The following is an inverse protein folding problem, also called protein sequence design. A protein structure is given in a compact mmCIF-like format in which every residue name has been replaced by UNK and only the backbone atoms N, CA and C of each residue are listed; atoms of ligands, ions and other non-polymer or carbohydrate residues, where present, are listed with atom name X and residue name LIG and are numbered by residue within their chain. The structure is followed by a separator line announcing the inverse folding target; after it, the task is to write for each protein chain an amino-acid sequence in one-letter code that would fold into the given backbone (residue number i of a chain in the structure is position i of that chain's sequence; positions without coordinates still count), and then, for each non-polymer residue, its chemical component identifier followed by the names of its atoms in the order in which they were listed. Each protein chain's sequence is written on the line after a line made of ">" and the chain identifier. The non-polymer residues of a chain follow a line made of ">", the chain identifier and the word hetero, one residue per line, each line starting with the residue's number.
data_IF_551650314393
#
_entry.id   IF_551650314393
#
_cell.length_a   1.000
_cell.length_b   1.000
_cell.length_c   1.000
_cell.angle_alpha   90.00
_cell.angle_beta   90.00
_cell.angle_gamma   90.00
#
_symmetry.space_group_name_H-M   'P 1'
#
loop_
_entity.id
_entity.type
_entity.pdbx_description
1 polymer ?
#
# COMPACT_ATOMS: atom_id res chain seq x y z
N UNK A 1 14.70 49.19 -10.60
CA UNK A 1 15.98 48.06 -10.58
C UNK A 1 15.95 47.37 -11.79
N UNK A 2 16.88 48.27 -13.01
CA UNK A 2 16.67 47.37 -13.89
C UNK A 2 17.74 46.18 -13.80
N UNK A 3 17.45 45.06 -14.35
CA UNK A 3 17.88 43.23 -14.29
C UNK A 3 19.28 43.68 -15.45
N UNK A 4 20.11 43.18 -14.82
CA UNK A 4 21.61 43.76 -15.72
C UNK A 4 21.45 41.84 -16.45
N UNK A 5 21.14 41.97 -17.53
CA UNK A 5 20.64 40.55 -18.41
C UNK A 5 22.27 40.21 -19.07
N UNK A 6 23.00 41.49 -19.05
CA UNK A 6 24.55 41.19 -19.55
C UNK A 6 25.65 40.04 -19.28
N UNK A 7 24.99 39.29 -18.12
CA UNK A 7 26.20 38.12 -17.78
C UNK A 7 25.63 36.31 -18.11
N UNK A 8 24.41 36.27 -18.17
CA UNK A 8 23.85 35.28 -18.54
C UNK A 8 23.49 34.84 -19.79
N UNK A 9 24.11 33.40 -20.07
CA UNK A 9 24.26 32.89 -21.38
C UNK A 9 22.58 32.05 -21.44
N UNK A 10 22.13 32.49 -21.76
CA UNK A 10 20.81 31.95 -22.21
C UNK A 10 21.05 30.63 -23.51
N UNK A 11 20.25 29.44 -23.41
CA UNK A 11 20.00 28.54 -24.40
C UNK A 11 18.60 29.01 -25.10
N UNK A 12 19.00 28.40 -26.57
CA UNK A 12 18.04 28.65 -27.57
C UNK A 12 16.62 27.31 -27.11
N UNK A 13 15.43 28.06 -27.65
CA UNK A 13 14.54 27.13 -27.48
C UNK A 13 14.19 25.70 -28.11
N UNK A 14 15.47 25.64 -29.17
CA UNK A 14 15.24 24.59 -30.31
C UNK A 14 16.25 23.71 -29.24
N UNK A 15 17.20 23.97 -28.42
CA UNK A 15 18.37 23.26 -27.91
C UNK A 15 17.73 22.79 -26.39
N UNK A 16 16.47 22.76 -26.43
CA UNK A 16 15.77 22.31 -24.69
C UNK A 16 14.60 21.40 -24.71
N UNK A 17 14.75 20.55 -24.18
CA UNK A 17 13.39 19.58 -24.47
C UNK A 17 12.41 19.80 -23.20
N UNK A 18 12.38 20.56 -22.28
CA UNK A 18 11.25 20.86 -20.72
C UNK A 18 11.47 22.22 -20.82
N UNK A 19 10.66 23.11 -20.71
CA UNK A 19 10.53 24.50 -20.17
C UNK A 19 10.09 24.15 -19.02
N UNK A 20 10.51 25.19 -18.24
CA UNK A 20 10.33 25.30 -16.62
C UNK A 20 10.07 27.05 -15.78
N UNK A 21 9.06 26.73 -14.65
CA UNK A 21 9.05 28.40 -14.62
C UNK A 21 8.99 28.68 -12.82
N UNK A 22 9.60 29.50 -11.94
CA UNK A 22 9.44 29.48 -10.89
C UNK A 22 7.97 30.19 -10.48
N UNK A 23 6.85 29.27 -9.27
CA UNK A 23 5.36 30.21 -9.19
C UNK A 23 6.10 30.32 -7.65
N UNK A 24 5.79 31.29 -6.71
CA UNK A 24 5.51 31.92 -5.87
C UNK A 24 4.46 31.26 -5.27
N UNK A 25 4.16 30.87 -4.20
CA UNK A 25 2.76 30.13 -3.80
C UNK A 25 2.45 30.76 -2.56
N UNK A 26 2.83 32.03 -1.59
CA UNK A 26 2.60 32.55 -0.84
C UNK A 26 2.83 34.36 -0.73
N UNK A 27 1.76 34.77 -0.27
CA UNK A 27 2.23 36.47 0.43
C UNK A 27 3.59 36.29 1.19
N UNK A 28 4.35 35.20 1.56
CA UNK A 28 4.77 35.53 2.78
C UNK A 28 6.50 35.15 2.26
N UNK A 29 6.40 34.93 0.50
CA UNK A 29 7.82 34.94 0.12
C UNK A 29 9.03 33.98 0.12
N UNK A 30 8.48 33.06 0.91
CA UNK A 30 9.65 31.99 1.17
C UNK A 30 9.75 30.65 0.51
N UNK A 31 8.91 30.75 -0.18
CA UNK A 31 8.57 29.27 -1.14
C UNK A 31 8.39 29.20 -2.75
N UNK A 32 9.66 28.99 -3.54
CA UNK A 32 9.40 28.86 -4.41
C UNK A 32 9.47 27.16 -4.97
N UNK A 33 7.90 27.05 -6.08
CA UNK A 33 8.04 26.42 -6.29
C UNK A 33 8.15 26.21 -8.00
N UNK A 34 8.52 25.16 -8.70
CA UNK A 34 9.08 24.78 -10.28
C UNK A 34 7.61 24.14 -11.22
N UNK A 35 7.31 24.76 -11.99
CA UNK A 35 6.05 24.11 -12.52
C UNK A 35 6.48 24.41 -14.18
N UNK A 36 6.42 22.49 -14.75
CA UNK A 36 6.08 22.98 -16.42
C UNK A 36 5.41 24.10 -17.25
N UNK A 37 5.38 24.07 -18.42
CA UNK A 37 4.23 25.18 -19.13
C UNK A 37 2.91 24.65 -19.18
N UNK A 38 2.45 23.24 -18.61
CA UNK A 38 1.30 22.85 -18.58
C UNK A 38 1.01 22.67 -17.18
N UNK A 39 1.73 22.70 -16.42
CA UNK A 39 1.39 23.09 -15.07
C UNK A 39 1.92 21.44 -14.26
N UNK A 40 2.53 20.91 -14.44
CA UNK A 40 2.72 19.85 -13.56
C UNK A 40 4.05 20.53 -13.01
N UNK A 41 4.12 19.97 -11.84
CA UNK A 41 5.31 20.37 -10.96
C UNK A 41 6.41 19.84 -11.15
N UNK A 42 7.52 20.62 -10.79
CA UNK A 42 8.89 19.89 -11.24
C UNK A 42 9.73 20.09 -9.76
N UNK A 43 10.28 18.77 -9.69
CA UNK A 43 10.90 18.74 -8.10
C UNK A 43 12.51 18.03 -8.61
N UNK A 44 13.17 18.16 -7.84
CA UNK A 44 14.90 17.89 -8.13
C UNK A 44 15.75 18.80 -8.90
N UNK A 45 15.79 20.08 -8.78
CA UNK A 45 16.19 20.96 -9.65
C UNK A 45 17.83 21.56 -8.32
N UNK A 46 18.61 21.73 -9.15
CA UNK A 46 19.61 21.72 -8.42
C UNK A 46 19.30 23.86 -7.78
N UNK A 47 19.69 23.83 -6.57
CA UNK A 47 19.86 25.17 -5.85
C UNK A 47 20.25 25.85 -6.86
N UNK A 48 21.61 25.83 -6.79
CA UNK A 48 22.46 26.90 -7.90
C UNK A 48 21.17 27.60 -9.07
N UNK A 49 20.49 26.57 -9.73
CA UNK A 49 19.91 26.86 -10.76
C UNK A 49 18.46 27.28 -10.30
N UNK A 50 17.99 26.70 -9.33
CA UNK A 50 16.90 27.81 -8.97
C UNK A 50 17.01 29.42 -8.30
N UNK A 51 18.49 29.42 -7.70
CA UNK A 51 18.55 30.74 -7.84
C UNK A 51 18.51 31.88 -8.38
N UNK A 52 19.38 30.78 -9.52
CA UNK A 52 19.53 31.90 -11.20
C UNK A 52 18.42 32.07 -11.60
N UNK A 53 17.64 31.05 -11.80
CA UNK A 53 16.09 31.45 -12.22
C UNK A 53 15.58 32.90 -11.55
N UNK A 54 15.24 32.56 -10.04
CA UNK A 54 14.65 33.41 -9.24
C UNK A 54 15.39 34.69 -9.11
N UNK A 55 16.63 35.11 -9.31
CA UNK A 55 17.38 36.38 -8.67
C UNK A 55 17.05 36.83 -10.70
N UNK A 56 17.19 36.19 -11.79
CA UNK A 56 16.87 36.68 -13.05
C UNK A 56 15.75 36.95 -13.50
N UNK A 57 14.66 36.53 -12.95
CA UNK A 57 13.74 36.41 -13.64
C UNK A 57 13.12 35.59 -15.07
N UNK A 58 14.06 34.22 -15.18
CA UNK A 58 14.32 33.64 -15.95
C UNK A 58 13.69 32.60 -16.08
N UNK A 59 12.96 31.86 -17.28
CA UNK A 59 13.09 30.14 -17.48
C UNK A 59 13.80 29.14 -17.38
N UNK A 60 13.72 27.87 -16.92
CA UNK A 60 14.97 26.88 -17.32
C UNK A 60 14.77 26.01 -18.15
N UNK A 61 15.32 25.72 -19.22
CA UNK A 61 15.21 24.85 -20.35
C UNK A 61 15.99 23.17 -19.69
N UNK A 62 15.35 22.15 -20.11
CA UNK A 62 16.17 20.63 -19.52
C UNK A 62 17.31 20.65 -21.11
N UNK A 63 18.40 20.89 -20.68
CA UNK A 63 19.47 20.98 -22.18
C UNK A 63 19.99 19.61 -22.12
N UNK A 64 20.01 18.58 -23.11
CA UNK A 64 20.85 17.56 -23.58
C UNK A 64 22.20 17.72 -23.57
N UNK A 65 23.52 17.41 -23.04
CA UNK A 65 24.51 17.14 -23.22
C UNK A 65 25.22 15.73 -23.49
N UNK A 66 26.63 15.21 -24.51
CA UNK A 66 27.02 14.13 -24.41
C UNK A 66 26.44 13.18 -23.80
N UNK A 67 26.70 13.36 -22.33
CA UNK A 67 26.41 12.21 -20.89
C UNK A 67 25.63 12.77 -20.06
N UNK A 68 25.02 13.76 -20.29
CA UNK A 68 24.08 14.44 -18.86
C UNK A 68 23.16 15.60 -19.28
N UNK A 69 21.82 15.64 -18.58
CA UNK A 69 20.83 16.56 -18.88
C UNK A 69 21.08 17.53 -17.78
N UNK A 70 20.67 19.11 -17.95
CA UNK A 70 21.24 19.63 -17.07
C UNK A 70 19.95 21.14 -17.64
N UNK A 71 19.53 22.06 -16.35
CA UNK A 71 19.24 22.90 -16.21
C UNK A 71 20.05 24.51 -16.84
N UNK A 72 19.12 24.92 -17.85
CA UNK A 72 20.27 25.79 -18.25
C UNK A 72 18.51 26.84 -18.24
N UNK A 73 19.50 28.80 -18.51
CA UNK A 73 18.47 29.83 -18.72
C UNK A 73 18.06 30.02 -20.02
N UNK A 74 16.63 30.36 -19.94
CA UNK A 74 16.04 30.96 -20.99
C UNK A 74 15.82 31.80 -21.23
N UNK A 75 15.54 32.91 -21.93
CA UNK A 75 15.31 34.08 -21.88
C UNK A 75 13.68 33.93 -22.02
N UNK A 76 12.94 35.04 -21.09
CA UNK A 76 11.34 34.89 -21.04
C UNK A 76 11.00 35.38 -22.34
N UNK A 77 11.42 36.43 -23.13
CA UNK A 77 11.13 37.39 -23.91
C UNK A 77 11.06 36.40 -25.47
N UNK A 78 11.56 35.23 -25.15
CA UNK A 78 11.55 33.84 -26.66
C UNK A 78 10.26 33.17 -26.03
N UNK A 79 10.11 32.89 -24.61
CA UNK A 79 9.21 32.13 -24.26
C UNK A 79 7.67 32.84 -24.74
N UNK A 80 7.64 33.69 -23.74
CA UNK A 80 6.34 34.48 -23.87
C UNK A 80 5.85 34.79 -24.94
N UNK A 81 6.46 35.22 -25.94
CA UNK A 81 5.69 34.95 -26.68
C UNK A 81 4.85 33.24 -27.43
N UNK A 82 5.11 32.51 -27.35
CA UNK A 82 4.66 31.15 -27.31
C UNK A 82 3.85 30.50 -26.08
N UNK A 83 3.60 31.37 -25.27
CA UNK A 83 2.87 31.06 -24.28
C UNK A 83 1.67 30.67 -24.23
N UNK A 84 0.77 31.70 -25.48
CA UNK A 84 -0.62 30.65 -26.05
C UNK A 84 -0.64 29.77 -26.49
N UNK A 85 0.28 29.33 -27.42
CA UNK A 85 0.44 28.00 -28.01
C UNK A 85 0.41 26.74 -27.60
N UNK A 86 -0.67 25.98 -27.95
CA UNK A 86 -1.08 24.92 -27.48
C UNK A 86 -0.09 23.82 -27.17
N UNK A 87 0.73 24.05 -28.90
CA UNK A 87 1.70 23.20 -29.12
C UNK A 87 2.49 23.30 -28.74
N UNK A 88 3.21 24.24 -28.56
CA UNK A 88 4.89 24.80 -27.90
C UNK A 88 4.46 24.45 -26.47
N UNK A 89 3.77 24.54 -26.00
CA UNK A 89 3.02 23.99 -24.56
C UNK A 89 3.63 22.63 -23.99
N UNK A 90 2.82 21.68 -24.92
CA UNK A 90 2.88 19.95 -25.06
C UNK A 90 4.15 19.83 -25.01
N UNK A 91 4.88 20.79 -26.52
CA UNK A 91 5.92 19.92 -26.85
C UNK A 91 7.08 20.46 -25.52
N UNK A 92 7.24 21.00 -24.68
CA UNK A 92 7.77 21.73 -23.81
C UNK A 92 7.80 21.30 -22.56
N UNK A 93 6.73 20.50 -22.35
CA UNK A 93 6.02 19.74 -21.32
C UNK A 93 6.68 18.60 -20.98
N UNK A 94 6.51 18.11 -19.56
CA UNK A 94 6.82 16.79 -19.08
C UNK A 94 5.71 16.32 -19.29
N UNK A 95 5.70 15.73 -20.71
CA UNK A 95 4.81 14.26 -20.88
C UNK A 95 5.14 12.94 -20.28
N UNK A 96 4.41 12.61 -19.49
CA UNK A 96 4.08 11.11 -19.57
C UNK A 96 5.24 9.62 -20.29
N UNK A 97 5.07 10.18 -21.69
CA UNK A 97 5.96 9.74 -22.71
C UNK A 97 7.39 9.69 -22.55
N UNK A 98 7.70 11.20 -22.21
CA UNK A 98 8.86 11.68 -22.28
C UNK A 98 9.64 11.23 -20.93
N UNK A 99 9.92 10.06 -20.37
CA UNK A 99 10.61 9.48 -19.19
C UNK A 99 10.34 7.86 -20.06
N UNK A 100 11.57 8.25 -21.02
CA UNK A 100 12.30 6.75 -21.69
C UNK A 100 14.08 7.34 -21.19
N UNK A 101 14.46 6.38 -20.05
CA UNK A 101 15.85 5.75 -20.57
C UNK A 101 15.66 5.28 -21.21
N UNK A 102 16.41 4.97 -22.98
CA UNK A 102 16.24 4.44 -23.41
C UNK A 102 15.34 2.91 -23.75
N UNK A 103 14.11 2.97 -24.35
CA UNK A 103 13.39 1.95 -24.55
C UNK A 103 13.63 0.49 -24.93
N UNK A 104 14.76 0.18 -23.68
CA UNK A 104 15.82 -1.85 -24.25
C UNK A 104 14.15 -2.40 -24.70
N UNK A 105 13.88 -2.89 -25.78
CA UNK A 105 13.08 -3.76 -26.29
C UNK A 105 12.56 -4.99 -24.94
N UNK A 106 11.36 -5.43 -25.04
CA UNK A 106 10.86 -6.25 -24.33
C UNK A 106 11.90 -7.59 -24.51
N UNK A 107 12.88 -8.12 -25.20
CA UNK A 107 13.49 -9.16 -25.35
C UNK A 107 14.87 -8.50 -24.45
N UNK A 108 15.53 -7.35 -24.88
CA UNK A 108 16.95 -6.66 -24.05
C UNK A 108 16.43 -6.93 -22.57
N UNK A 109 15.15 -6.37 -21.89
CA UNK A 109 14.76 -6.48 -20.70
C UNK A 109 14.89 -8.06 -20.55
N UNK A 110 14.45 -8.72 -20.52
CA UNK A 110 14.32 -10.36 -20.60
C UNK A 110 15.96 -10.89 -20.54
N UNK A 111 16.61 -10.70 -21.35
CA UNK A 111 18.05 -11.19 -21.61
C UNK A 111 18.33 -10.68 -20.48
N UNK A 112 18.62 -9.08 -19.96
CA UNK A 112 18.67 -8.94 -18.40
C UNK A 112 18.78 -9.35 -17.02
N UNK A 113 17.33 -9.64 -17.42
CA UNK A 113 16.68 -10.39 -16.51
C UNK A 113 17.02 -11.90 -15.89
N UNK A 114 17.28 -12.71 -17.09
CA UNK A 114 17.95 -14.05 -17.29
C UNK A 114 19.35 -13.79 -16.67
N UNK A 115 20.26 -12.73 -17.31
CA UNK A 115 21.65 -12.94 -16.79
C UNK A 115 21.92 -12.54 -14.99
N UNK A 116 20.86 -11.59 -15.27
CA UNK A 116 21.09 -10.91 -13.24
C UNK A 116 20.45 -12.33 -12.68
N UNK A 117 19.76 -13.32 -13.20
CA UNK A 117 19.17 -14.19 -12.18
C UNK A 117 20.39 -15.62 -12.29
N UNK A 118 20.66 -15.62 -13.80
CA UNK A 118 22.18 -16.59 -13.33
C UNK A 118 23.36 -15.97 -12.74
N UNK A 119 23.66 -15.06 -12.74
CA UNK A 119 24.37 -14.07 -11.51
C UNK A 119 24.42 -14.46 -10.21
N UNK A 120 23.00 -14.29 -9.98
CA UNK A 120 22.54 -14.50 -8.50
C UNK A 120 22.44 -16.01 -8.45
N UNK A 121 21.85 -16.89 -9.10
CA UNK A 121 21.59 -18.40 -8.96
C UNK A 121 23.46 -18.74 -8.73
N UNK A 122 24.43 -18.14 -9.83
CA UNK A 122 25.98 -18.40 -9.34
C UNK A 122 26.45 -18.03 -8.41
N UNK A 123 26.21 -16.86 -7.54
CA UNK A 123 26.61 -16.15 -6.57
C UNK A 123 26.16 -17.25 -5.47
N UNK A 124 24.90 -17.55 -5.53
CA UNK A 124 24.24 -18.21 -4.30
C UNK A 124 25.12 -19.88 -4.32
N UNK A 125 24.74 -20.78 -5.17
CA UNK A 125 25.95 -21.40 -5.52
C UNK A 125 27.11 -21.29 -5.14
N UNK A 126 27.49 -20.92 -5.61
CA UNK A 126 29.59 -19.76 -5.20
C UNK A 126 29.37 -20.10 -3.51
N UNK A 127 28.49 -19.47 -3.05
CA UNK A 127 27.91 -19.23 -1.11
C UNK A 127 28.14 -20.80 -0.48
N UNK A 128 26.45 -21.01 -0.97
CA UNK A 128 26.33 -22.48 -0.22
C UNK A 128 27.41 -23.48 -0.66
N UNK A 129 28.43 -23.39 -1.51
CA UNK A 129 29.30 -24.64 -1.65
C UNK A 129 30.48 -24.26 -0.26
N UNK A 130 30.42 -22.89 0.24
CA UNK A 130 31.27 -22.61 0.78
C UNK A 130 30.94 -22.78 2.19
N UNK A 131 29.57 -22.86 2.57
CA UNK A 131 28.54 -22.32 4.44
C UNK A 131 28.46 -24.13 4.26
N UNK A 132 27.48 -24.54 3.60
CA UNK A 132 27.53 -25.46 3.64
C UNK A 132 28.45 -26.88 4.65
N UNK A 133 29.30 -26.87 4.07
CA UNK A 133 30.09 -28.06 4.91
C UNK A 133 30.58 -27.55 6.20
N UNK A 134 30.80 -26.08 6.18
CA UNK A 134 30.71 -25.02 7.89
C UNK A 134 29.93 -25.56 8.81
N UNK A 135 28.31 -25.53 7.96
CA UNK A 135 27.38 -25.50 8.87
C UNK A 135 27.21 -27.17 9.31
N UNK A 136 27.16 -28.29 8.04
CA UNK A 136 27.34 -29.47 8.83
C UNK A 136 28.25 -29.96 9.85
N UNK A 137 29.53 -29.44 9.69
CA UNK A 137 30.37 -29.72 10.59
C UNK A 137 29.98 -29.48 12.41
N UNK A 138 29.60 -28.07 11.81
CA UNK A 138 29.56 -27.30 13.05
C UNK A 138 27.59 -28.01 13.58
N UNK A 139 27.04 -28.76 13.29
CA UNK A 139 26.15 -29.21 13.88
C UNK A 139 26.63 -30.59 14.09
N UNK A 140 27.34 -31.41 13.97
CA UNK A 140 27.65 -32.82 14.25
C UNK A 140 28.31 -32.27 15.52
N UNK A 141 29.24 -31.21 15.52
CA UNK A 141 29.87 -30.75 16.96
C UNK A 141 29.02 -30.37 17.70
N UNK A 142 27.84 -29.74 17.76
CA UNK A 142 27.07 -29.46 18.74
C UNK A 142 26.18 -30.65 19.15
N UNK A 143 25.81 -31.63 18.61
CA UNK A 143 25.16 -33.04 19.02
C UNK A 143 26.56 -33.65 19.59
N UNK A 144 27.74 -33.49 19.62
CA UNK A 144 28.95 -34.17 20.20
C UNK A 144 28.78 -33.61 21.78
N UNK A 145 28.90 -32.26 21.81
CA UNK A 145 28.79 -31.78 23.43
C UNK A 145 27.39 -31.67 23.77
N UNK A 146 26.31 -32.17 23.80
CA UNK A 146 25.20 -32.47 24.79
C UNK A 146 24.07 -31.00 23.66
N UNK A 147 24.74 -30.31 23.36
CA UNK A 147 23.41 -29.63 22.49
C UNK A 147 22.51 -29.94 21.48
N UNK A 148 22.16 -31.31 21.76
CA UNK A 148 21.59 -31.65 20.61
C UNK A 148 20.24 -31.39 20.10
N UNK A 149 19.56 -30.52 20.33
CA UNK A 149 18.09 -29.54 19.67
C UNK A 149 18.80 -28.95 18.78
N UNK A 150 20.02 -28.31 19.84
CA UNK A 150 20.62 -26.92 18.68
C UNK A 150 21.23 -27.32 17.48
N UNK A 151 21.92 -28.55 17.63
CA UNK A 151 22.39 -29.26 16.50
C UNK A 151 21.90 -29.72 15.40
N UNK A 152 20.47 -30.66 15.78
CA UNK A 152 19.64 -30.91 15.02
C UNK A 152 18.65 -30.19 14.01
N UNK A 153 18.50 -28.52 14.58
CA UNK A 153 17.46 -27.70 14.06
C UNK A 153 18.54 -27.11 12.87
N UNK A 154 20.17 -26.88 13.15
CA UNK A 154 21.15 -26.29 11.88
C UNK A 154 21.05 -27.47 11.42
N UNK A 155 21.13 -28.61 11.36
CA UNK A 155 21.26 -29.70 10.45
C UNK A 155 20.49 -29.89 9.25
N UNK A 156 18.95 -29.90 9.82
CA UNK A 156 17.33 -29.73 9.36
C UNK A 156 17.47 -28.56 8.37
N UNK A 157 18.08 -27.34 8.92
CA UNK A 157 18.25 -26.02 8.14
C UNK A 157 19.23 -26.21 7.14
N UNK A 158 20.03 -26.91 7.17
CA UNK A 158 20.95 -27.23 6.19
C UNK A 158 20.80 -27.88 4.72
N UNK A 159 20.21 -28.93 5.35
CA UNK A 159 19.35 -30.13 4.51
C UNK A 159 18.16 -29.20 3.76
N UNK A 160 16.84 -28.50 4.52
CA UNK A 160 16.13 -27.38 3.75
C UNK A 160 17.29 -26.20 2.55
N UNK A 161 17.93 -26.07 3.14
CA UNK A 161 18.80 -24.60 2.51
C UNK A 161 19.71 -25.85 0.56
N UNK A 162 20.13 -26.90 1.12
CA UNK A 162 20.71 -28.02 -0.34
C UNK A 162 19.53 -28.45 -1.30
N UNK A 163 18.30 -28.35 -0.43
CA UNK A 163 17.31 -28.41 -1.56
C UNK A 163 16.73 -27.25 -2.76
N UNK A 164 17.30 -26.26 -1.46
CA UNK A 164 16.78 -24.82 -2.49
C UNK A 164 17.73 -24.70 -3.64
N UNK A 165 19.14 -25.11 -2.72
CA UNK A 165 20.87 -24.71 -4.35
C UNK A 165 20.41 -25.48 -5.19
N UNK A 166 19.97 -27.21 -5.06
CA UNK A 166 19.71 -27.61 -6.36
C UNK A 166 18.69 -27.60 -6.98
N UNK A 167 17.40 -26.61 -6.67
CA UNK A 167 16.46 -26.54 -7.52
C UNK A 167 16.48 -24.69 -8.38
N UNK A 168 18.14 -24.20 -8.26
CA UNK A 168 18.22 -22.92 -8.41
C UNK A 168 18.76 -23.09 -10.01
N UNK A 169 18.28 -23.39 -10.87
CA UNK A 169 19.02 -23.23 -12.62
C UNK A 169 20.46 -22.42 -12.52
N UNK A 170 21.00 -22.61 -13.17
CA UNK A 170 22.34 -22.03 -13.62
C UNK A 170 22.65 -21.74 -15.17
N UNK A 171 21.78 -22.88 -15.60
CA UNK A 171 21.73 -23.14 -17.59
C UNK A 171 20.61 -21.84 -17.87
N UNK A 172 21.00 -21.15 -18.99
CA UNK A 172 20.06 -20.52 -19.84
C UNK A 172 18.73 -20.45 -20.34
N UNK A 173 18.66 -21.88 -20.85
CA UNK A 173 17.70 -22.62 -21.22
C UNK A 173 16.69 -22.59 -20.22
N UNK A 174 17.10 -23.08 -18.69
CA UNK A 174 16.43 -23.47 -17.47
C UNK A 174 16.10 -22.04 -16.67
N UNK A 175 16.90 -21.35 -16.55
CA UNK A 175 16.47 -20.02 -16.10
C UNK A 175 15.41 -18.94 -17.49
N UNK A 176 15.48 -19.19 -18.47
CA UNK A 176 14.83 -18.55 -19.02
C UNK A 176 13.25 -19.01 -18.86
N UNK A 177 13.21 -20.29 -18.79
CA UNK A 177 11.83 -20.81 -18.80
C UNK A 177 11.33 -20.43 -17.40
N UNK A 178 11.89 -20.46 -16.20
CA UNK A 178 11.32 -19.91 -15.05
C UNK A 178 10.95 -19.04 -15.35
N UNK A 179 11.93 -18.15 -15.59
CA UNK A 179 11.10 -16.60 -15.58
C UNK A 179 10.33 -16.53 -16.58
N UNK A 180 10.21 -17.24 -17.85
CA UNK A 180 8.51 -17.44 -18.21
C UNK A 180 7.42 -17.62 -17.97
N UNK A 181 7.66 -18.77 -16.74
CA UNK A 181 7.00 -19.69 -15.71
C UNK A 181 6.10 -18.49 -15.12
N UNK A 182 7.09 -17.74 -14.23
CA UNK A 182 7.18 -16.63 -13.12
C UNK A 182 6.47 -15.66 -14.13
N UNK A 183 6.30 -15.12 -15.41
CA UNK A 183 5.44 -14.39 -15.91
C UNK A 183 4.10 -14.82 -15.97
N UNK A 184 4.08 -15.49 -16.66
CA UNK A 184 2.59 -16.47 -17.11
C UNK A 184 2.08 -16.75 -15.24
N UNK A 185 2.22 -17.00 -14.71
CA UNK A 185 1.26 -17.04 -13.43
C UNK A 185 1.60 -15.63 -12.84
N UNK A 186 2.22 -14.44 -12.99
CA UNK A 186 2.30 -13.24 -12.66
C UNK A 186 1.24 -12.40 -13.54
N UNK A 187 0.79 -13.21 -14.78
CA UNK A 187 -0.22 -12.44 -15.94
C UNK A 187 -1.41 -12.95 -15.31
N UNK A 188 -1.88 -14.45 -14.96
CA UNK A 188 -2.38 -15.64 -14.51
C UNK A 188 -3.56 -14.81 -12.81
N UNK A 189 -2.72 -14.56 -12.37
CA UNK A 189 -2.80 -13.98 -10.97
C UNK A 189 -3.75 -12.03 -11.06
N UNK A 190 -2.79 -11.18 -11.78
CA UNK A 190 -3.25 -10.34 -12.13
C UNK A 190 -4.49 -10.45 -13.20
N UNK A 191 -4.85 -11.51 -13.93
CA UNK A 191 -6.06 -12.00 -14.63
C UNK A 191 -7.23 -12.30 -13.74
N UNK A 192 -6.79 -12.85 -12.50
CA UNK A 192 -7.55 -13.78 -11.72
C UNK A 192 -8.27 -12.41 -10.56
N UNK A 193 -7.04 -11.68 -10.26
CA UNK A 193 -7.47 -10.32 -9.82
C UNK A 193 -8.28 -9.52 -10.47
N UNK A 194 -8.24 -9.50 -11.89
CA UNK A 194 -8.88 -8.58 -12.59
C UNK A 194 -10.21 -9.33 -12.82
N UNK A 195 -10.67 -10.77 -12.46
CA UNK A 195 -12.02 -11.26 -13.33
C UNK A 195 -12.52 -10.99 -11.87
N UNK A 196 -12.04 -10.89 -10.19
CA UNK A 196 -12.31 -10.76 -9.35
C UNK A 196 -12.86 -9.46 -9.27
N UNK A 197 -12.19 -8.80 -9.35
CA UNK A 197 -12.27 -7.02 -9.68
C UNK A 197 -13.79 -7.21 -10.53
N UNK A 198 -13.80 -7.48 -11.55
CA UNK A 198 -14.87 -7.26 -12.77
C UNK A 198 -16.33 -7.47 -12.07
N UNK A 199 -16.08 -9.38 -11.45
CA UNK A 199 -16.92 -9.92 -10.80
C UNK A 199 -17.90 -9.48 -9.36
N UNK A 200 -16.32 -8.53 -8.61
CA UNK A 200 -16.90 -7.48 -7.56
C UNK A 200 -17.64 -6.54 -8.04
N UNK A 201 -17.06 -5.72 -8.88
CA UNK A 201 -17.85 -4.08 -9.76
C UNK A 201 -19.58 -5.15 -10.19
N UNK A 202 -19.53 -6.19 -10.97
CA UNK A 202 -20.52 -6.38 -11.95
C UNK A 202 -21.71 -6.87 -11.03
N UNK A 203 -21.21 -7.56 -9.83
CA UNK A 203 -22.28 -8.22 -8.67
C UNK A 203 -22.80 -7.37 -7.83
N UNK A 204 -21.85 -5.57 -7.78
CA UNK A 204 -21.80 -4.78 -6.55
C UNK A 204 -22.11 -3.33 -7.20
N UNK A 205 -21.69 -2.85 -8.49
CA UNK A 205 -21.98 -1.99 -8.99
C UNK A 205 -23.29 -1.84 -9.95
N UNK A 206 -24.52 -0.47 -9.42
CA UNK A 206 -25.50 -0.49 -10.41
C UNK A 206 -24.87 0.63 -10.93
N UNK A 207 -24.95 0.66 -12.62
CA UNK A 207 -24.00 1.74 -13.09
C UNK A 207 -25.67 2.46 -12.81
N UNK A 208 -25.16 4.07 -12.24
CA UNK A 208 -25.46 5.34 -13.05
C UNK A 208 -24.19 6.09 -13.71
N UNK A 209 -24.76 6.30 -15.02
CA UNK A 209 -23.82 6.85 -15.37
C UNK A 209 -24.42 9.29 -14.95
N UNK A 210 -22.95 9.26 -14.55
CA UNK A 210 -22.82 10.75 -14.32
C UNK A 210 -22.03 11.58 -15.33
N UNK A 211 -22.49 12.87 -15.86
CA UNK A 211 -22.00 13.10 -16.83
C UNK A 211 -21.04 14.12 -17.15
N UNK A 212 -21.01 14.44 -15.74
CA UNK A 212 -20.45 15.77 -15.55
C UNK A 212 -19.27 15.81 -15.28
N UNK A 213 -18.56 15.21 -14.38
CA UNK A 213 -17.40 15.28 -13.54
C UNK A 213 -16.03 14.10 -13.05
N UNK A 214 -15.21 13.43 -14.18
CA UNK A 214 -14.30 13.04 -13.89
C UNK A 214 -13.23 13.10 -12.94
N UNK A 215 -13.65 12.90 -11.55
CA UNK A 215 -12.50 12.88 -10.58
C UNK A 215 -12.77 12.54 -9.61
N UNK A 216 -11.68 11.51 -8.83
CA UNK A 216 -11.75 10.59 -7.28
C UNK A 216 -11.47 11.67 -6.79
N UNK A 217 -11.80 11.84 -5.53
CA UNK A 217 -12.01 12.11 -4.31
C UNK A 217 -12.31 11.14 -3.01
N UNK A 218 -11.12 10.90 -1.98
CA UNK A 218 -11.79 10.29 -0.68
C UNK A 218 -12.06 11.01 0.38
N UNK A 219 -12.95 10.87 0.83
CA UNK A 219 -13.56 11.96 2.07
C UNK A 219 -13.98 10.97 3.12
N UNK A 220 -13.43 10.33 4.30
CA UNK A 220 -13.90 9.90 5.38
C UNK A 220 -14.67 11.05 6.20
N UNK A 221 -15.87 10.90 6.19
CA UNK A 221 -16.46 11.90 6.64
C UNK A 221 -16.76 11.39 8.54
N UNK A 222 -15.44 11.76 8.88
CA UNK A 222 -15.46 12.11 10.58
C UNK A 222 -16.96 13.09 10.92
N UNK A 223 -17.88 13.17 10.90
CA UNK A 223 -19.00 14.07 11.90
C UNK A 223 -20.70 13.36 11.27
N UNK A 224 -20.55 12.70 12.46
CA UNK A 224 -22.71 13.18 13.23
C UNK A 224 -23.26 12.37 12.31
N UNK A 225 -22.86 11.26 11.69
CA UNK A 225 -24.27 9.72 11.53
C UNK A 225 -24.22 8.67 12.68
N UNK A 226 -24.73 8.73 13.38
CA UNK A 226 -25.03 7.75 14.45
C UNK A 226 -24.18 6.51 14.72
N UNK A 227 -22.86 6.92 15.31
CA UNK A 227 -22.19 6.42 16.14
C UNK A 227 -22.77 5.34 16.78
N UNK A 228 -23.35 4.13 16.86
CA UNK A 228 -23.02 3.67 17.85
C UNK A 228 -21.98 2.65 18.32
N UNK A 229 -21.49 3.06 18.94
CA UNK A 229 -20.00 2.34 19.88
C UNK A 229 -20.11 1.55 20.86
N UNK A 230 -20.06 -0.09 20.81
CA UNK A 230 -19.74 -0.28 21.93
C UNK A 230 -18.41 -0.67 22.72
N UNK A 231 -18.23 -0.19 23.58
CA UNK A 231 -16.96 -0.63 24.36
C UNK A 231 -17.39 -1.58 25.40
N UNK A 232 -16.80 -2.70 24.79
CA UNK A 232 -16.74 -3.89 25.79
C UNK A 232 -14.92 -3.82 26.45
N UNK A 233 -15.57 -4.19 27.96
CA UNK A 233 -14.05 -3.70 28.82
C UNK A 233 -14.21 -5.32 29.30
N UNK A 234 -12.76 -5.40 29.16
CA UNK A 234 -12.14 -7.23 29.79
C UNK A 234 -12.77 -8.34 28.91
N UNK A 235 -13.08 -8.49 28.39
CA UNK A 235 -13.54 -9.28 27.48
C UNK A 235 -12.55 -10.71 27.54
N UNK A 236 -13.18 -11.56 28.12
CA UNK A 236 -12.33 -13.09 28.31
C UNK A 236 -12.03 -14.04 27.00
N UNK A 237 -11.17 -14.25 26.39
CA UNK A 237 -11.02 -14.97 25.09
C UNK A 237 -10.16 -16.70 25.49
N UNK A 238 -10.20 -17.20 25.56
CA UNK A 238 -10.14 -18.78 25.65
C UNK A 238 -9.11 -19.04 26.81
N UNK A 239 -9.37 -17.93 28.38
CA UNK A 239 -8.80 -18.12 29.28
C UNK A 239 -8.32 -16.64 29.86
N UNK A 240 -7.97 -15.89 28.66
CA UNK A 240 -7.29 -14.68 28.30
C UNK A 240 -8.15 -13.39 28.20
N UNK A 241 -7.41 -12.27 29.74
CA UNK A 241 -8.52 -10.85 28.98
C UNK A 241 -7.76 -10.28 28.16
N UNK A 242 -8.99 -9.83 27.40
CA UNK A 242 -8.88 -8.86 26.56
C UNK A 242 -8.98 -7.38 27.08
N UNK A 243 -7.68 -6.47 26.79
CA UNK A 243 -8.57 -5.21 28.00
C UNK A 243 -9.05 -4.54 27.56
N UNK A 244 -9.45 -4.32 26.54
CA UNK A 244 -10.53 -3.51 25.85
C UNK A 244 -10.39 -3.72 24.31
N UNK A 245 -11.63 -4.02 23.58
CA UNK A 245 -12.47 -3.79 22.51
C UNK A 245 -13.78 -2.77 22.18
N UNK A 246 -13.58 -2.39 21.26
CA UNK A 246 -14.57 -1.48 21.04
C UNK A 246 -15.00 -1.63 19.25
N UNK A 247 -16.51 -1.87 19.24
CA UNK A 247 -16.62 -1.99 17.78
C UNK A 247 -17.65 -1.14 17.65
N UNK A 248 -17.76 -0.62 16.46
CA UNK A 248 -18.37 0.70 15.64
C UNK A 248 -19.10 0.03 14.64
N UNK A 249 -20.37 0.64 14.23
CA UNK A 249 -20.91 0.09 12.98
C UNK A 249 -20.73 1.73 12.26
N UNK A 250 -20.86 1.40 11.01
CA UNK A 250 -20.72 2.80 10.19
C UNK A 250 -21.51 2.45 8.88
N UNK A 251 -22.09 3.58 8.19
CA UNK A 251 -22.34 3.78 6.57
C UNK A 251 -21.07 4.82 6.13
N UNK A 252 -20.61 3.77 5.10
CA UNK A 252 -19.59 4.24 4.24
C UNK A 252 -19.77 4.48 3.12
N UNK A 253 -19.86 6.16 3.09
CA UNK A 253 -20.04 6.20 1.56
C UNK A 253 -19.15 6.54 0.70
N UNK A 254 -18.50 6.23 -0.22
CA UNK A 254 -17.19 6.31 -0.76
C UNK A 254 -17.64 6.19 -2.82
N UNK A 255 -17.42 7.02 -3.04
CA UNK A 255 -17.43 7.00 -4.87
C UNK A 255 -19.26 7.20 -5.11
N UNK A 256 -19.92 7.47 -4.53
CA UNK A 256 -21.26 6.62 -4.54
C UNK A 256 -21.95 5.34 -4.53
N UNK A 257 -21.07 4.66 -3.40
CA UNK A 257 -21.04 3.36 -3.12
C UNK A 257 -21.28 3.47 -1.81
N UNK A 258 -22.66 3.36 -1.15
CA UNK A 258 -23.13 2.74 0.26
C UNK A 258 -22.49 1.62 0.43
N UNK A 259 -21.54 1.16 1.67
CA UNK A 259 -21.80 -0.06 2.23
C UNK A 259 -21.03 0.14 3.82
N UNK A 260 -22.04 -0.93 4.59
CA UNK A 260 -21.73 -1.06 5.45
C UNK A 260 -20.28 -1.84 6.10
N UNK A 261 -19.96 -1.22 7.44
CA UNK A 261 -18.45 -1.41 7.91
C UNK A 261 -19.12 -1.65 9.58
N UNK A 262 -18.10 -2.92 10.12
CA UNK A 262 -17.79 -3.01 11.22
C UNK A 262 -16.11 -2.16 11.43
N UNK A 263 -16.35 -1.11 11.97
CA UNK A 263 -14.88 -0.87 12.71
C UNK A 263 -14.59 -1.41 14.15
N UNK A 264 -13.65 -2.47 14.02
CA UNK A 264 -13.13 -3.36 15.73
C UNK A 264 -11.80 -2.76 16.16
N UNK A 265 -11.81 -2.02 17.07
CA UNK A 265 -10.67 -1.34 17.71
C UNK A 265 -9.98 -2.19 18.62
N UNK A 266 -9.19 -3.10 19.43
CA UNK A 266 -8.59 -3.78 19.73
C UNK A 266 -7.35 -3.18 20.89
N UNK A 267 -6.73 -3.01 22.25
CA UNK A 267 -6.17 -2.59 22.94
C UNK A 267 -5.67 -3.61 23.63
N UNK A 268 -4.21 -4.62 23.03
CA UNK A 268 -3.94 -5.65 23.56
C UNK A 268 -2.19 -5.80 23.96
N UNK A 269 -1.77 -6.72 24.71
CA UNK A 269 -0.16 -6.99 25.02
C UNK A 269 0.34 -7.74 24.04
N UNK A 270 1.43 -7.93 23.57
CA UNK A 270 2.47 -8.32 23.09
C UNK A 270 2.33 -9.36 22.36
N UNK A 271 1.10 -10.38 22.65
CA UNK A 271 0.80 -12.04 21.96
C UNK A 271 0.24 -12.49 21.20
N UNK A 272 -0.81 -11.41 20.28
CA UNK A 272 -1.86 -11.69 19.43
C UNK A 272 -1.69 -11.36 18.72
N UNK A 273 -1.56 -12.94 17.26
CA UNK A 273 -0.93 -13.06 16.09
C UNK A 273 -2.40 -12.91 15.37
N UNK A 274 -3.68 -13.14 15.74
CA UNK A 274 -4.86 -13.56 14.74
C UNK A 274 -5.56 -12.63 14.05
N UNK A 275 -5.63 -11.10 14.54
CA UNK A 275 -6.11 -10.38 14.19
C UNK A 275 -5.61 -9.39 12.86
N UNK A 276 -4.09 -9.95 12.51
CA UNK A 276 -3.26 -9.12 11.69
C UNK A 276 -3.33 -10.33 10.08
N UNK A 277 -4.16 -11.19 10.13
CA UNK A 277 -4.24 -12.49 9.27
C UNK A 277 -5.51 -13.19 9.67
N UNK A 278 -6.37 -12.35 10.33
CA UNK A 278 -7.68 -13.12 10.57
C UNK A 278 -8.98 -12.79 9.76
N UNK A 279 -10.12 -13.47 10.04
CA UNK A 279 -11.40 -12.97 9.62
C UNK A 279 -12.04 -12.51 11.06
N UNK A 280 -13.26 -11.97 10.81
CA UNK A 280 -13.74 -11.71 11.85
C UNK A 280 -15.61 -12.60 11.40
N UNK A 281 -15.66 -13.51 12.07
CA UNK A 281 -16.56 -15.08 11.89
C UNK A 281 -17.90 -14.51 12.60
N UNK A 282 -19.07 -14.02 12.06
CA UNK A 282 -20.35 -14.22 12.68
C UNK A 282 -20.88 -15.20 12.08
N UNK A 283 -21.36 -16.35 13.24
CA UNK A 283 -22.49 -17.43 13.30
C UNK A 283 -23.31 -16.83 13.55
N UNK A 284 -24.67 -16.83 12.77
CA UNK A 284 -25.76 -17.02 12.21
C UNK A 284 -26.61 -17.94 12.62
N UNK A 285 -27.30 -18.47 13.36
CA UNK A 285 -28.22 -19.60 13.98
C UNK A 285 -27.39 -20.78 13.77
N UNK A 286 -25.57 -20.70 13.99
CA UNK A 286 -24.73 -21.63 13.59
C UNK A 286 -24.54 -21.91 11.97
N UNK A 287 -24.40 -20.78 11.62
CA UNK A 287 -24.40 -20.92 10.27
C UNK A 287 -23.11 -19.08 10.12
N UNK A 288 -21.89 -19.57 9.43
CA UNK A 288 -20.75 -18.97 9.12
C UNK A 288 -20.86 -17.65 8.41
N UNK A 289 -20.47 -16.34 8.67
CA UNK A 289 -20.56 -15.60 7.50
C UNK A 289 -18.96 -14.96 8.00
N UNK A 290 -18.11 -15.18 7.01
CA UNK A 290 -16.78 -14.58 7.45
C UNK A 290 -16.65 -13.43 6.73
N UNK A 291 -15.88 -12.37 7.45
CA UNK A 291 -15.59 -11.39 6.94
C UNK A 291 -14.10 -10.91 7.14
N UNK A 292 -13.59 -10.99 6.04
CA UNK A 292 -12.03 -10.06 5.59
C UNK A 292 -11.40 -8.88 5.96
N UNK A 293 -10.53 -8.63 6.49
CA UNK A 293 -9.95 -7.59 6.83
C UNK A 293 -9.65 -6.58 5.38
N UNK A 294 -10.57 -5.41 6.04
CA UNK A 294 -10.01 -4.26 4.30
C UNK A 294 -9.15 -3.59 4.53
N UNK A 295 -8.96 -2.54 6.12
CA UNK A 295 -7.96 -2.12 6.57
C UNK A 295 -7.64 -2.01 7.97
N UNK A 296 -6.23 -2.13 8.12
CA UNK A 296 -5.41 -2.53 9.59
C UNK A 296 -4.54 -1.20 9.89
N UNK A 297 -5.00 -0.46 10.46
CA UNK A 297 -3.68 0.07 11.55
C UNK A 297 -3.71 -0.31 12.82
N UNK A 298 -2.25 -0.22 12.84
CA UNK A 298 -1.32 -1.06 14.04
C UNK A 298 -0.64 0.29 14.45
N UNK A 299 -1.04 0.44 15.61
CA UNK A 299 -0.22 1.43 16.66
C UNK A 299 0.64 0.77 17.90
N UNK A 300 1.51 1.10 17.56
CA UNK A 300 2.66 0.30 19.26
C UNK A 300 2.53 1.45 20.38
N UNK A 301 2.44 1.07 21.46
CA UNK A 301 2.36 2.06 22.55
C UNK A 301 3.11 1.50 23.69
N UNK A 302 3.27 2.15 24.77
CA UNK A 302 3.73 1.73 26.11
C UNK A 302 2.77 2.47 26.96
N UNK A 303 2.53 1.53 28.08
CA UNK A 303 1.23 1.09 29.06
C UNK A 303 1.91 0.67 30.33
N UNK A 304 2.02 1.86 31.69
CA UNK A 304 2.12 1.45 32.33
C UNK A 304 0.75 1.04 33.70
N UNK A 305 1.46 -0.69 33.67
CA UNK A 305 0.22 -0.98 34.79
C UNK A 305 0.91 -1.68 35.91
N UNK A 306 0.22 -1.24 37.11
CA UNK A 306 0.68 -1.59 38.34
C UNK A 306 2.89 -1.33 38.29
N UNK A 307 2.98 -0.19 38.19
CA UNK A 307 4.44 -0.16 37.44
C UNK A 307 5.17 -0.82 37.01
N UNK A 308 4.68 -1.61 36.44
CA UNK A 308 5.53 -2.29 34.67
C UNK A 308 5.29 -1.29 33.84
N UNK A 309 6.11 -1.11 32.84
CA UNK A 309 6.04 -0.11 31.62
C UNK A 309 5.67 -1.88 30.50
N UNK A 310 4.61 -2.08 30.00
CA UNK A 310 4.53 -3.42 28.89
C UNK A 310 4.03 -2.66 27.91
N UNK A 311 4.81 -2.87 26.92
CA UNK A 311 4.06 -2.68 25.22
C UNK A 311 2.48 -2.90 25.02
N UNK A 312 1.80 -1.55 25.13
CA UNK A 312 0.93 -2.27 23.75
C UNK A 312 0.41 -2.25 22.65
N UNK A 313 -0.30 -2.52 22.17
CA UNK A 313 -0.69 -2.92 20.93
C UNK A 313 -2.01 -2.33 20.34
N UNK A 314 -1.96 -1.31 19.82
CA UNK A 314 -3.65 -0.65 19.51
C UNK A 314 -4.06 -1.27 17.93
N UNK A 315 -4.66 -2.05 17.54
CA UNK A 315 -5.10 -2.38 16.69
C UNK A 315 -6.69 -1.70 15.86
N UNK A 316 -6.76 -1.34 14.74
CA UNK A 316 -8.09 -1.20 14.52
C UNK A 316 -8.04 -1.36 12.92
N UNK A 317 -9.31 -2.50 12.69
CA UNK A 317 -9.52 -3.21 11.63
C UNK A 317 -10.78 -2.85 11.14
N UNK A 318 -11.07 -2.49 9.73
CA UNK A 318 -12.22 -2.45 8.91
C UNK A 318 -12.75 -3.65 8.13
N UNK A 319 -13.93 -4.08 8.28
CA UNK A 319 -14.35 -5.24 7.82
C UNK A 319 -15.61 -4.40 7.46
N UNK A 320 -15.88 -4.70 6.01
CA UNK A 320 -16.94 -4.52 5.23
C UNK A 320 -18.03 -5.39 4.94
N UNK A 321 -19.50 -5.09 5.03
CA UNK A 321 -20.36 -5.98 4.65
C UNK A 321 -21.65 -5.64 3.92
N UNK A 322 -22.28 -6.35 3.68
CA UNK A 322 -23.81 -6.09 2.78
C UNK A 322 -24.57 -6.04 3.84
N UNK A 323 -25.87 -4.86 3.36
CA UNK A 323 -27.27 -5.13 4.53
C UNK A 323 -27.80 -6.41 4.87
N UNK A 324 -27.89 -7.32 3.68
CA UNK A 324 -28.24 -8.70 4.01
C UNK A 324 -27.80 -9.04 5.63
N UNK A 325 -26.53 -8.73 5.68
CA UNK A 325 -26.12 -9.58 6.71
C UNK A 325 -26.57 -8.82 8.42
N UNK A 326 -27.22 -7.57 8.22
CA UNK A 326 -27.04 -6.85 8.96
C UNK A 326 -28.81 -6.94 9.14
N UNK A 327 -29.80 -7.36 8.28
CA UNK A 327 -30.80 -8.02 8.43
C UNK A 327 -30.86 -9.68 9.27
N UNK A 328 -30.35 -10.41 8.50
CA UNK A 328 -29.81 -11.45 8.98
C UNK A 328 -29.82 -11.78 11.03
N UNK A 329 -28.78 -10.89 11.42
CA UNK A 329 -28.15 -9.95 12.41
C UNK A 329 -29.73 -9.84 13.71
N UNK A 330 -29.94 -9.05 12.46
CA UNK A 330 -31.61 -8.54 13.36
C UNK A 330 -32.33 -9.43 13.41
N UNK A 331 -32.51 -10.50 12.90
CA UNK A 331 -34.00 -11.44 13.05
C UNK A 331 -33.18 -12.92 13.19
N UNK A 332 -31.80 -12.89 13.56
CA UNK A 332 -31.67 -14.65 14.50
C UNK A 332 -31.91 -14.17 15.42
N UNK A 333 -32.27 -15.73 15.79
CA UNK A 333 -32.68 -16.19 17.35
C UNK A 333 -30.95 -16.26 18.26
N UNK A 334 -29.73 -16.93 17.21
CA UNK A 334 -28.79 -17.29 17.84
C UNK A 334 -27.44 -16.51 17.25
N UNK A 335 -26.63 -15.83 17.69
CA UNK A 335 -25.55 -14.83 17.50
C UNK A 335 -24.37 -15.41 18.17
N UNK A 336 -23.37 -15.62 17.70
CA UNK A 336 -21.78 -15.80 17.91
C UNK A 336 -20.77 -15.29 17.10
N UNK A 337 -19.99 -14.51 17.60
CA UNK A 337 -19.01 -14.09 16.98
C UNK A 337 -17.74 -14.84 17.42
N UNK A 338 -16.85 -14.76 16.51
CA UNK A 338 -15.38 -15.52 16.32
C UNK A 338 -14.48 -14.55 15.56
N UNK A 339 -12.98 -14.36 16.20
CA UNK A 339 -11.80 -14.37 15.25
C UNK A 339 -11.14 -15.79 14.72
N UNK A 340 -10.82 -15.92 13.63
CA UNK A 340 -10.20 -16.71 13.15
C UNK A 340 -8.87 -16.44 12.41
N UNK A 341 -7.98 -17.69 12.52
CA UNK A 341 -6.93 -17.43 11.93
C UNK A 341 -6.13 -18.74 11.54
N UNK A 342 -5.93 -19.38 10.69
CA UNK A 342 -5.47 -20.22 10.38
C UNK A 342 -6.10 -21.91 11.01
N UNK A 343 -5.79 -22.26 11.79
CA UNK A 343 -6.49 -23.45 12.23
C UNK A 343 -6.89 -23.23 13.82
N UNK A 344 -7.15 -22.20 14.25
CA UNK A 344 -7.39 -21.21 15.49
C UNK A 344 -8.59 -20.75 15.26
N UNK A 345 -9.64 -20.40 16.47
CA UNK A 345 -10.55 -19.40 16.49
C UNK A 345 -10.55 -18.90 18.14
N UNK A 346 -11.07 -17.85 17.88
CA UNK A 346 -11.10 -16.86 19.60
C UNK A 346 -12.63 -17.15 18.84
N UNK A 347 -13.09 -17.25 20.09
CA UNK A 347 -14.95 -17.43 20.50
C UNK A 347 -15.06 -16.02 21.18
N UNK A 348 -15.74 -14.91 21.38
CA UNK A 348 -16.46 -13.81 21.69
C UNK A 348 -17.76 -14.34 22.96
N UNK A 349 -17.16 -14.24 24.17
CA UNK A 349 -18.32 -13.97 25.24
C UNK A 349 -19.99 -13.90 25.21
N UNK A 350 -20.44 -14.64 25.46
CA UNK A 350 -21.96 -13.92 25.19
C UNK A 350 -22.67 -12.98 25.45
N UNK A 351 -22.05 -12.18 26.95
CA UNK A 351 -22.54 -10.94 27.39
C UNK A 351 -22.23 -9.88 25.97
N UNK A 352 -21.33 -9.76 25.49
CA UNK A 352 -20.54 -9.06 24.68
C UNK A 352 -21.00 -9.32 23.12
N UNK A 353 -21.38 -10.33 22.74
CA UNK A 353 -22.18 -10.95 21.59
C UNK A 353 -23.48 -10.06 21.89
N UNK A 354 -24.03 -10.40 22.51
CA UNK A 354 -25.54 -9.74 23.31
C UNK A 354 -25.43 -7.82 22.91
N UNK A 355 -24.55 -7.51 23.66
CA UNK A 355 -23.89 -5.76 23.60
C UNK A 355 -23.95 -5.78 21.93
N UNK A 356 -23.40 -6.33 21.33
CA UNK A 356 -23.01 -6.62 19.80
C UNK A 356 -24.51 -6.59 19.10
N UNK A 357 -24.97 -7.44 19.47
CA UNK A 357 -26.34 -7.36 18.62
C UNK A 357 -27.37 -6.42 19.12
N UNK A 358 -27.43 -5.42 20.46
CA UNK A 358 -28.02 -4.97 20.38
C UNK A 358 -27.34 -3.07 19.48
N UNK A 359 -25.93 -3.34 19.60
CA UNK A 359 -26.02 -2.26 18.90
C UNK A 359 -26.34 -2.18 16.88
N UNK A 360 -25.92 -3.48 16.49
CA UNK A 360 -26.48 -4.27 15.25
C UNK A 360 -28.08 -3.68 14.95
N UNK A 361 -28.96 -3.86 15.86
CA UNK A 361 -30.42 -3.57 16.08
C UNK A 361 -30.49 -2.74 16.15
N UNK A 362 -30.07 -1.67 16.92
CA UNK A 362 -30.29 -0.22 17.10
C UNK A 362 -29.76 0.57 15.87
N UNK A 363 -29.17 0.19 15.04
CA UNK A 363 -28.49 0.41 13.82
C UNK A 363 -29.31 0.28 12.72
N UNK A 364 -29.41 -0.53 12.81
CA UNK A 364 -30.84 -1.53 11.53
C UNK A 364 -32.59 -0.74 11.59
N UNK A 365 -32.51 -1.00 13.04
CA UNK A 365 -34.04 -0.14 13.47
C UNK A 365 -33.86 1.76 12.57
N UNK A 366 -33.21 2.25 13.15
CA UNK A 366 -32.49 3.51 12.94
C UNK A 366 -32.17 3.87 10.92
N UNK A 367 -31.87 2.84 10.77
CA UNK A 367 -31.29 3.14 9.10
C UNK A 367 -32.29 2.82 7.99
N UNK A 368 -32.90 1.45 8.41
CA UNK A 368 -33.61 0.89 7.41
C UNK A 368 -35.02 1.06 8.44
N UNK A 369 -35.74 0.71 9.29
CA UNK A 369 -37.06 0.75 9.60
C UNK A 369 -37.73 2.09 9.51
N UNK A 370 -36.77 2.77 9.81
CA UNK A 370 -37.19 4.54 10.88
C UNK A 370 -37.19 5.16 9.50
N UNK A 371 -36.49 5.28 7.68
CA UNK A 371 -36.95 5.78 6.98
C UNK A 371 -37.80 6.13 6.36
N UNK A 372 -38.77 5.86 7.17
CA UNK A 372 -40.42 5.98 6.56
C UNK A 372 -41.60 6.67 7.66
N UNK A 373 -40.77 7.94 8.22
CA UNK A 373 -41.43 9.12 8.80
C UNK A 373 -40.82 10.31 8.40
#
# INVERSE_FOLDING_TARGET
>A
MAINLSKIKFSSLDEVSVIISPKQTNSDNTKVTFYDLSGNRVTKIPSGKRDIAIRNKCYLGLKAYKNSERWEPIDPNEVDKYLNDSDFKVAHSLSEDNKQPQKRTSEEKLEDEIQAKIEENRSFRKYGKRIFPALLILGIILISVDWTVTGWIILICDLIYLGTLWQSPTNYADVKNSILEEREERKQKQLEAKKQKEEFEANFVVKKEDKFNQTISYQTYSRNYNHGSITISSPKVDGNTLWWMSAAISLVIKDNIEALSFNIVIDRMEDWIFLRQGQFQILIDGNPTNLDAVDIETKVGTREIAGDIKSSLKERVMYMFKEQLLEKIYTCKDLELRFTSGTGSITIESEEVKSFKELCDKFYEKVFINKSV
#
